data_IF_542649251737
#
_entry.id   IF_542649251737
#
_cell.length_a   1.000
_cell.length_b   1.000
_cell.length_c   1.000
_cell.angle_alpha   90.00
_cell.angle_beta   90.00
_cell.angle_gamma   90.00
#
_symmetry.space_group_name_H-M   'P 1'
#
loop_
_entity.id
_entity.type
_entity.pdbx_description
1 polymer ?
#
# COMPACT_ATOMS: atom_id res chain seq x y z
N UNK A 1 0.47 -2.23 72.19
CA UNK A 1 -0.85 -1.89 72.35
C UNK A 1 -1.12 -0.33 71.23
N UNK A 2 -1.21 -0.76 69.93
CA UNK A 2 -1.20 0.96 69.17
C UNK A 2 -2.77 0.82 69.03
N UNK A 3 -3.55 1.55 69.87
CA UNK A 3 -4.58 2.20 69.44
C UNK A 3 -5.00 2.34 68.15
N UNK A 4 -5.94 1.48 67.74
CA UNK A 4 -6.26 1.60 66.53
C UNK A 4 -7.88 2.34 66.23
N UNK A 5 -7.40 3.90 66.46
CA UNK A 5 -8.09 5.23 65.78
C UNK A 5 -9.61 4.49 64.68
N UNK A 6 -10.35 4.47 64.88
CA UNK A 6 -11.46 3.63 64.36
C UNK A 6 -12.61 4.78 63.88
N UNK A 7 -11.83 6.08 63.16
CA UNK A 7 -12.53 7.28 62.64
C UNK A 7 -14.09 6.72 61.69
N UNK A 8 -14.87 6.96 62.08
CA UNK A 8 -16.44 6.34 61.29
C UNK A 8 -15.73 6.97 59.83
N UNK A 9 -16.06 6.39 58.59
CA UNK A 9 -15.84 6.91 57.33
C UNK A 9 -17.29 7.89 56.79
N UNK A 10 -16.63 8.82 56.63
CA UNK A 10 -17.86 10.07 56.15
C UNK A 10 -18.08 9.56 54.51
N UNK A 11 -19.53 10.11 54.79
CA UNK A 11 -20.22 9.07 53.73
C UNK A 11 -20.10 9.80 52.28
N UNK A 12 -20.15 11.32 52.81
CA UNK A 12 -19.52 12.74 51.71
C UNK A 12 -18.43 12.19 51.33
N UNK A 13 -17.16 11.64 51.73
CA UNK A 13 -15.98 11.36 51.03
C UNK A 13 -15.75 10.03 49.99
N UNK A 14 -16.54 9.18 50.78
CA UNK A 14 -16.92 7.61 49.44
C UNK A 14 -17.48 8.24 48.46
N UNK A 15 -19.18 9.25 48.34
CA UNK A 15 -19.06 9.98 47.09
C UNK A 15 -18.50 10.57 46.79
N UNK A 16 -17.83 11.66 46.90
CA UNK A 16 -16.90 11.93 45.92
C UNK A 16 -15.51 11.20 45.29
N UNK A 17 -15.23 10.40 45.83
CA UNK A 17 -14.50 9.39 45.32
C UNK A 17 -14.90 8.56 44.28
N UNK A 18 -16.16 8.27 44.14
CA UNK A 18 -16.47 7.48 43.30
C UNK A 18 -17.25 8.67 42.30
N UNK A 19 -17.13 9.83 42.21
CA UNK A 19 -18.09 10.87 40.84
C UNK A 19 -16.62 10.91 40.59
N UNK A 20 -15.58 10.62 40.84
CA UNK A 20 -14.13 11.14 40.62
C UNK A 20 -13.49 10.50 39.84
N UNK A 21 -13.83 8.86 40.35
CA UNK A 21 -13.41 7.91 39.69
C UNK A 21 -14.75 7.55 38.07
N UNK A 22 -15.69 7.79 38.68
CA UNK A 22 -16.25 7.80 37.67
C UNK A 22 -16.02 8.58 36.30
N UNK A 23 -15.88 10.24 36.21
CA UNK A 23 -15.38 11.26 35.65
C UNK A 23 -13.69 10.63 34.77
N UNK A 24 -12.96 10.13 35.55
CA UNK A 24 -11.69 9.51 35.13
C UNK A 24 -12.09 8.52 34.02
N UNK A 25 -12.72 7.56 34.51
CA UNK A 25 -13.16 6.46 33.43
C UNK A 25 -13.88 6.99 32.15
N UNK A 26 -14.39 7.78 32.03
CA UNK A 26 -15.41 8.59 31.03
C UNK A 26 -14.41 9.17 29.86
N UNK A 27 -13.16 9.68 30.79
CA UNK A 27 -12.27 11.00 30.01
C UNK A 27 -11.70 9.44 29.42
N UNK A 28 -11.13 9.00 29.84
CA UNK A 28 -10.43 7.63 29.03
C UNK A 28 -10.45 7.11 28.30
N UNK A 29 -12.02 7.08 28.04
CA UNK A 29 -12.95 5.81 26.78
C UNK A 29 -13.17 7.00 25.67
N UNK A 30 -13.31 8.69 26.38
CA UNK A 30 -13.38 9.49 25.29
C UNK A 30 -12.39 9.93 24.52
N UNK A 31 -10.90 9.44 25.38
CA UNK A 31 -9.56 9.51 24.70
C UNK A 31 -9.00 8.87 23.99
N UNK A 32 -9.48 7.47 24.50
CA UNK A 32 -9.34 5.68 22.91
C UNK A 32 -10.43 6.59 22.03
N UNK A 33 -11.52 6.50 22.19
CA UNK A 33 -12.53 6.49 20.93
C UNK A 33 -11.70 8.16 20.19
N UNK A 34 -11.29 9.00 20.45
CA UNK A 34 -10.87 9.48 19.81
C UNK A 34 -9.15 9.27 18.67
N UNK A 35 -8.76 8.85 20.10
CA UNK A 35 -7.41 8.11 19.17
C UNK A 35 -7.56 6.65 18.08
N UNK A 36 -8.95 6.10 18.26
CA UNK A 36 -9.29 5.27 17.45
C UNK A 36 -9.85 5.91 15.94
N UNK A 37 -10.70 7.04 16.26
CA UNK A 37 -11.28 7.68 14.91
C UNK A 37 -10.16 8.11 14.19
N UNK A 38 -9.02 9.31 15.22
CA UNK A 38 -7.79 9.62 14.23
C UNK A 38 -6.86 8.51 13.98
N UNK A 39 -6.60 7.45 14.21
CA UNK A 39 -6.22 5.66 13.60
C UNK A 39 -6.75 5.63 12.46
N UNK A 40 -7.94 5.71 11.91
CA UNK A 40 -8.70 5.48 10.90
C UNK A 40 -8.57 6.52 9.64
N UNK A 41 -8.97 7.80 10.11
CA UNK A 41 -8.74 8.83 9.56
C UNK A 41 -7.31 9.20 8.96
N UNK A 42 -6.03 8.88 9.33
CA UNK A 42 -4.55 9.16 8.74
C UNK A 42 -4.15 7.48 8.63
N UNK A 43 -4.62 6.57 9.24
CA UNK A 43 -4.04 4.92 8.81
C UNK A 43 -4.60 4.87 6.71
N UNK A 44 -3.50 5.21 5.69
CA UNK A 44 -4.10 5.12 4.84
C UNK A 44 -4.40 3.62 4.41
N UNK A 45 -5.70 3.18 3.63
CA UNK A 45 -6.38 2.09 3.43
C UNK A 45 -5.92 1.10 2.67
N UNK A 46 -4.89 1.32 2.24
CA UNK A 46 -3.57 0.20 1.66
C UNK A 46 -1.94 0.72 2.39
N UNK A 47 -2.11 -0.53 3.39
CA UNK A 47 -0.31 -0.82 3.73
C UNK A 47 0.33 -1.46 2.80
N UNK A 48 1.37 -1.20 2.47
CA UNK A 48 2.02 -0.46 2.98
C UNK A 48 2.04 0.98 2.20
N UNK A 49 2.12 1.84 3.06
CA UNK A 49 1.64 3.49 2.32
C UNK A 49 3.15 3.50 1.04
N UNK A 50 2.52 4.17 -0.42
CA UNK A 50 3.42 4.01 -1.63
C UNK A 50 4.18 5.45 -1.77
N UNK A 51 3.50 6.34 -0.85
CA UNK A 51 4.37 7.99 -1.22
C UNK A 51 5.10 8.27 -0.03
N UNK A 52 5.99 9.30 0.15
CA UNK A 52 6.59 9.73 1.39
C UNK A 52 5.49 10.24 2.34
N UNK A 53 4.45 10.87 1.78
CA UNK A 53 3.69 11.52 2.99
C UNK A 53 2.96 10.32 3.70
N UNK A 54 2.72 9.27 2.98
CA UNK A 54 1.80 8.10 3.53
C UNK A 54 2.37 7.73 4.81
N UNK A 55 4.10 7.49 4.46
CA UNK A 55 5.20 7.21 5.63
C UNK A 55 5.11 8.06 6.83
N UNK A 56 5.42 9.73 6.19
CA UNK A 56 5.36 10.04 7.23
C UNK A 56 3.92 10.47 8.10
N UNK A 57 2.60 9.92 8.13
CA UNK A 57 1.45 10.26 8.45
C UNK A 57 1.71 8.69 9.47
N UNK A 58 1.81 7.82 9.09
CA UNK A 58 2.44 6.83 9.61
C UNK A 58 3.19 6.67 10.92
N UNK A 59 4.21 7.59 10.62
CA UNK A 59 5.18 7.85 11.95
C UNK A 59 4.44 8.87 12.79
N UNK A 60 3.86 9.81 12.13
CA UNK A 60 3.36 10.71 13.30
C UNK A 60 2.26 10.26 14.14
N UNK A 61 1.42 9.32 13.58
CA UNK A 61 -0.08 8.70 14.16
C UNK A 61 0.64 7.66 15.25
N UNK A 62 1.74 6.49 14.93
CA UNK A 62 2.60 6.11 15.95
C UNK A 62 3.28 6.61 17.03
N UNK A 63 3.97 7.93 16.95
CA UNK A 63 4.54 8.52 17.48
C UNK A 63 3.43 9.22 18.42
N UNK A 64 2.31 9.78 17.80
CA UNK A 64 1.53 10.14 18.80
C UNK A 64 0.78 9.50 19.67
N UNK A 65 0.28 8.32 19.28
CA UNK A 65 -0.44 6.79 20.33
C UNK A 65 0.81 6.38 21.56
N UNK A 66 1.70 6.70 20.97
CA UNK A 66 3.04 6.29 21.85
C UNK A 66 3.10 7.20 23.24
N UNK A 67 3.16 8.87 22.77
CA UNK A 67 3.24 10.24 23.80
C UNK A 67 1.67 9.71 24.80
N UNK A 68 0.81 9.27 23.99
CA UNK A 68 -0.56 9.58 24.92
C UNK A 68 -0.60 7.91 25.99
N UNK A 69 -0.33 6.91 25.25
CA UNK A 69 0.08 5.57 26.17
C UNK A 69 0.92 5.95 28.00
N UNK A 70 2.24 6.41 27.25
CA UNK A 70 2.74 7.30 28.13
C UNK A 70 2.07 8.45 29.11
N UNK A 71 1.79 8.75 28.68
CA UNK A 71 1.01 10.13 29.37
C UNK A 71 0.02 9.40 30.41
N UNK A 72 -0.91 8.50 29.52
CA UNK A 72 -1.70 7.59 30.60
C UNK A 72 -1.00 7.04 31.69
N UNK A 73 -0.23 6.06 31.40
CA UNK A 73 0.99 5.54 32.19
C UNK A 73 1.34 6.18 33.29
N UNK A 74 1.87 7.52 33.28
CA UNK A 74 2.13 8.82 34.00
C UNK A 74 1.28 8.92 34.83
N UNK A 75 0.24 8.75 34.72
CA UNK A 75 -0.93 9.85 35.47
C UNK A 75 -1.69 9.21 36.54
N UNK A 76 -1.30 7.47 35.54
CA UNK A 76 -1.97 6.63 36.75
C UNK A 76 -0.85 6.31 37.98
N UNK A 77 1.00 6.42 37.54
CA UNK A 77 1.59 5.94 38.49
C UNK A 77 1.69 7.43 39.36
N UNK A 78 1.35 8.52 38.61
CA UNK A 78 1.45 9.60 39.86
C UNK A 78 0.19 10.21 41.30
N UNK A 79 -1.08 8.99 40.64
CA UNK A 79 -2.05 9.38 41.47
C UNK A 79 -1.80 8.10 42.75
N UNK A 80 -1.13 7.32 42.12
CA UNK A 80 -0.81 5.97 43.08
C UNK A 80 0.46 6.75 44.37
N UNK A 81 1.16 7.60 43.84
CA UNK A 81 2.27 7.86 44.31
C UNK A 81 1.68 9.26 45.76
N UNK A 82 0.81 9.51 45.05
CA UNK A 82 0.07 10.80 45.67
C UNK A 82 -0.74 10.60 47.05
N UNK A 83 -1.48 9.45 46.70
CA UNK A 83 -2.50 8.35 47.73
C UNK A 83 -0.83 7.81 48.83
N UNK A 84 -0.18 7.27 48.71
CA UNK A 84 1.07 7.24 49.23
C UNK A 84 1.83 7.75 49.92
N UNK A 85 2.02 9.04 49.39
CA UNK A 85 2.28 9.97 50.16
C UNK A 85 1.50 10.69 50.98
N UNK A 86 0.36 10.58 51.15
CA UNK A 86 -0.88 11.34 51.74
C UNK A 86 -1.26 10.35 53.19
N UNK A 87 -0.55 9.42 53.30
CA UNK A 87 -0.85 8.45 54.47
C UNK A 87 0.68 7.88 55.49
N UNK A 88 1.25 8.76 54.71
CA UNK A 88 2.49 8.43 56.15
C UNK A 88 3.55 9.27 57.03
N UNK A 89 3.83 8.84 57.83
CA UNK A 89 4.95 10.08 58.38
C UNK A 89 6.55 9.90 57.68
N UNK A 90 7.24 11.40 57.68
CA UNK A 90 8.41 11.70 56.93
C UNK A 90 9.64 10.80 57.36
N UNK A 91 9.27 9.76 58.21
CA UNK A 91 10.91 9.20 59.10
C UNK A 91 10.80 7.65 58.09
N UNK A 92 10.02 6.79 57.51
CA UNK A 92 10.08 5.57 56.50
C UNK A 92 9.89 6.07 54.95
N UNK A 93 9.91 7.20 54.35
CA UNK A 93 9.81 7.15 53.12
C UNK A 93 11.22 7.01 52.12
N UNK A 94 12.22 6.96 52.68
CA UNK A 94 13.23 6.46 51.93
C UNK A 94 13.62 4.99 52.16
N UNK A 95 12.95 3.67 52.75
CA UNK A 95 13.05 2.41 52.63
C UNK A 95 12.38 1.97 51.29
N UNK A 96 11.33 2.94 50.72
CA UNK A 96 10.02 2.38 49.66
C UNK A 96 11.03 2.38 48.31
N UNK A 97 11.91 3.73 48.27
CA UNK A 97 12.45 4.12 47.13
C UNK A 97 13.25 2.58 46.46
N UNK A 98 13.26 1.80 47.38
CA UNK A 98 14.77 0.84 47.21
C UNK A 98 14.21 -0.41 46.49
N UNK A 99 12.61 -0.21 46.49
CA UNK A 99 12.45 -1.48 45.97
C UNK A 99 11.29 -1.40 44.50
N UNK A 100 11.54 -0.41 43.82
CA UNK A 100 11.06 -0.32 42.35
C UNK A 100 11.35 0.14 41.13
N UNK A 101 12.73 -1.07 41.16
CA UNK A 101 13.70 -0.68 39.80
C UNK A 101 12.91 -1.41 38.81
N UNK A 102 12.72 -2.50 39.35
CA UNK A 102 12.07 -3.60 38.15
C UNK A 102 10.57 -2.80 36.91
N UNK A 103 10.14 -1.84 37.75
CA UNK A 103 9.00 -1.16 36.58
C UNK A 103 10.20 -0.14 36.12
N UNK A 104 11.00 0.65 36.48
CA UNK A 104 11.87 1.63 35.18
C UNK A 104 12.36 1.14 34.41
N UNK A 105 13.19 -0.55 34.77
CA UNK A 105 13.91 -1.46 34.03
C UNK A 105 13.06 -1.96 32.59
N UNK A 106 11.88 -2.01 33.02
CA UNK A 106 10.56 -2.86 32.15
C UNK A 106 10.36 -1.41 31.07
N UNK A 107 10.00 -0.41 31.65
CA UNK A 107 9.85 0.84 30.48
C UNK A 107 10.91 0.93 29.59
N UNK A 108 12.20 1.77 30.42
CA UNK A 108 13.22 1.70 29.63
C UNK A 108 13.79 0.11 28.50
N UNK A 109 13.26 -0.60 28.90
CA UNK A 109 13.82 -2.03 27.91
C UNK A 109 12.69 -1.58 26.91
N UNK A 110 11.84 -1.27 27.17
CA UNK A 110 10.55 -1.10 26.25
C UNK A 110 11.30 -0.21 24.98
N UNK A 111 11.23 0.81 25.54
CA UNK A 111 11.39 2.34 24.73
C UNK A 111 13.10 1.70 23.92
N UNK A 112 13.55 0.79 24.58
CA UNK A 112 14.91 0.68 23.93
C UNK A 112 14.91 -0.24 22.73
N UNK A 113 13.58 -1.10 23.48
CA UNK A 113 13.60 -2.39 21.60
C UNK A 113 12.43 -1.44 20.66
N UNK A 114 11.75 -0.53 20.84
CA UNK A 114 10.96 0.48 19.78
C UNK A 114 12.11 1.05 19.47
N UNK A 115 12.99 1.72 19.70
CA UNK A 115 14.25 2.49 19.08
C UNK A 115 15.19 1.49 18.41
N UNK A 116 15.25 0.48 18.73
CA UNK A 116 15.93 -0.53 17.86
C UNK A 116 15.25 -0.80 16.67
N UNK A 117 13.96 -1.30 17.11
CA UNK A 117 12.78 -1.78 15.93
C UNK A 117 12.66 -0.41 14.66
N UNK A 118 12.54 0.70 15.08
CA UNK A 118 11.95 1.73 14.72
C UNK A 118 13.70 1.95 13.67
N UNK A 119 14.88 1.68 14.47
CA UNK A 119 15.98 2.01 13.46
C UNK A 119 16.40 0.97 12.90
N UNK A 120 15.95 0.46 12.21
CA UNK A 120 15.67 -1.43 11.38
C UNK A 120 14.69 -0.82 10.11
N UNK A 121 13.55 -0.41 10.75
CA UNK A 121 12.77 -0.04 9.70
C UNK A 121 13.32 1.34 9.19
N UNK A 122 13.52 2.39 9.80
CA UNK A 122 14.25 3.19 9.41
C UNK A 122 15.62 3.02 8.17
N UNK A 123 16.18 2.14 7.71
CA UNK A 123 16.47 1.71 6.82
C UNK A 123 16.15 2.52 5.30
N UNK A 124 15.35 2.99 5.56
CA UNK A 124 14.36 3.64 4.60
C UNK A 124 15.03 4.15 3.06
N UNK A 125 16.73 4.22 3.59
CA UNK A 125 17.33 4.35 2.03
C UNK A 125 17.72 3.38 1.21
N UNK A 126 16.97 1.83 2.14
CA UNK A 126 17.13 0.95 0.98
C UNK A 126 15.60 0.76 0.59
N UNK A 127 15.04 1.65 1.02
CA UNK A 127 13.04 1.64 0.34
C UNK A 127 13.04 2.88 -0.59
N UNK A 128 14.06 3.39 -0.78
CA UNK A 128 13.97 4.70 -2.05
C UNK A 128 15.35 4.39 -3.09
N UNK A 129 14.95 3.11 -4.02
CA UNK A 129 15.51 3.43 -5.36
C UNK A 129 16.09 4.15 -5.91
N UNK A 130 17.11 4.74 -5.33
CA UNK A 130 18.04 6.18 -5.97
C UNK A 130 18.91 6.33 -7.19
N UNK A 131 19.25 5.07 -6.89
CA UNK A 131 20.62 5.14 -8.27
C UNK A 131 20.04 4.94 -9.61
N UNK A 132 20.39 6.09 -10.48
CA UNK A 132 19.50 6.37 -11.51
C UNK A 132 20.22 5.31 -12.69
N UNK A 133 19.81 4.20 -13.30
CA UNK A 133 20.41 3.27 -14.20
C UNK A 133 20.47 4.20 -15.30
N UNK A 134 19.17 4.37 -15.91
CA UNK A 134 19.06 5.44 -17.29
C UNK A 134 17.93 5.31 -17.60
N UNK A 135 17.65 5.54 -19.06
CA UNK A 135 16.35 5.93 -19.80
C UNK A 135 15.87 4.29 -20.00
N UNK A 136 14.14 4.12 -20.20
CA UNK A 136 13.67 3.27 -20.89
C UNK A 136 14.32 2.92 -22.11
N UNK A 137 13.94 1.38 -22.61
CA UNK A 137 14.03 1.56 -23.96
C UNK A 137 11.92 0.51 -24.32
N UNK A 138 11.35 1.54 -24.72
CA UNK A 138 10.17 1.06 -25.10
C UNK A 138 10.01 0.14 -26.22
N UNK A 139 10.77 0.93 -27.32
CA UNK A 139 10.75 0.63 -28.59
C UNK A 139 11.70 -1.33 -28.70
N UNK A 140 12.83 -1.19 -28.01
CA UNK A 140 12.98 -2.42 -28.19
C UNK A 140 12.58 -3.60 -27.05
N UNK A 141 12.19 -2.76 -25.90
CA UNK A 141 10.99 -4.09 -24.87
C UNK A 141 9.99 -4.38 -26.25
N UNK A 142 9.11 -3.69 -26.65
CA UNK A 142 8.01 -4.22 -27.45
C UNK A 142 8.32 -4.93 -28.37
N UNK A 143 9.34 -4.32 -29.12
CA UNK A 143 9.91 -5.91 -30.25
C UNK A 143 10.28 -7.31 -29.70
N UNK A 144 11.17 -6.90 -28.60
CA UNK A 144 11.26 -8.11 -28.46
C UNK A 144 10.25 -9.33 -27.86
N UNK A 145 9.06 -8.88 -27.38
CA UNK A 145 7.78 -9.56 -27.80
C UNK A 145 7.06 -9.93 -28.64
N UNK A 146 7.63 -9.11 -29.83
CA UNK A 146 7.35 -9.35 -31.45
C UNK A 146 5.77 -8.76 -31.32
N UNK A 147 5.87 -7.09 -31.08
CA UNK A 147 5.02 -5.77 -31.09
C UNK A 147 5.88 -5.35 -32.37
N UNK A 148 5.23 -4.46 -33.07
CA UNK A 148 6.00 -3.97 -34.28
C UNK A 148 5.77 -2.58 -34.02
N UNK A 149 5.09 -2.10 -32.87
CA UNK A 149 5.20 -0.64 -32.88
C UNK A 149 5.01 -0.71 -30.87
N UNK A 150 5.98 1.04 -30.72
CA UNK A 150 5.80 1.08 -28.94
C UNK A 150 4.90 2.30 -29.13
N UNK A 151 3.93 2.89 -27.86
CA UNK A 151 3.60 3.82 -27.47
C UNK A 151 4.13 4.33 -26.47
N UNK A 152 3.78 5.54 -25.50
CA UNK A 152 3.95 5.42 -24.22
C UNK A 152 3.51 4.44 -23.08
N UNK A 153 2.11 4.55 -23.36
CA UNK A 153 1.31 3.19 -22.55
C UNK A 153 1.56 2.20 -23.10
N UNK A 154 1.16 1.93 -24.57
CA UNK A 154 1.56 0.45 -24.87
C UNK A 154 2.43 -0.29 -25.92
N UNK A 155 2.32 -1.60 -26.10
CA UNK A 155 2.99 -1.97 -27.20
C UNK A 155 2.19 -2.38 -28.35
N UNK A 156 1.73 -2.03 -29.59
CA UNK A 156 1.34 -2.21 -30.69
C UNK A 156 1.30 -2.77 -31.82
N UNK A 157 0.52 -4.30 -32.26
CA UNK A 157 1.04 -4.93 -33.15
C UNK A 157 -0.42 -5.12 -34.35
N UNK A 158 -0.53 -4.29 -35.50
CA UNK A 158 -1.20 -4.33 -36.44
C UNK A 158 -1.99 -5.77 -36.65
N UNK A 159 -3.16 -6.05 -36.72
CA UNK A 159 -3.86 -7.32 -36.91
C UNK A 159 -4.32 -7.23 -38.54
N UNK A 160 -3.77 -8.03 -39.42
CA UNK A 160 -4.48 -8.40 -40.63
C UNK A 160 -5.35 -8.97 -40.76
N UNK A 161 -6.84 -8.47 -41.20
CA UNK A 161 -7.87 -9.02 -41.05
C UNK A 161 -7.95 -10.42 -41.89
N UNK A 162 -7.40 -10.06 -43.27
CA UNK A 162 -7.61 -11.55 -44.06
C UNK A 162 -6.87 -12.89 -43.12
N UNK A 163 -6.16 -12.45 -42.52
CA UNK A 163 -5.51 -13.66 -42.05
C UNK A 163 -6.01 -13.93 -40.76
N UNK A 164 -6.32 -13.28 -39.95
CA UNK A 164 -7.87 -13.47 -38.50
C UNK A 164 -8.80 -14.45 -39.57
N UNK A 165 -9.18 -14.24 -40.72
CA UNK A 165 -10.31 -14.51 -41.23
C UNK A 165 -9.93 -16.23 -41.60
N UNK A 166 -8.59 -16.65 -42.44
CA UNK A 166 -7.76 -17.76 -42.10
C UNK A 166 -7.55 -18.86 -41.01
N UNK A 167 -7.27 -17.55 -39.94
CA UNK A 167 -7.21 -18.42 -38.73
C UNK A 167 -8.79 -19.04 -38.20
N UNK A 168 -9.56 -18.32 -38.24
CA UNK A 168 -11.10 -18.44 -37.45
C UNK A 168 -11.52 -19.78 -38.27
N UNK A 169 -11.10 -19.66 -39.60
CA UNK A 169 -11.92 -20.77 -40.41
C UNK A 169 -11.07 -21.66 -40.85
N UNK A 170 -10.26 -21.54 -40.10
CA UNK A 170 -8.94 -22.85 -40.71
C UNK A 170 -8.44 -23.08 -42.17
N UNK A 171 -8.89 -22.39 -43.02
CA UNK A 171 -8.65 -22.15 -44.26
C UNK A 171 -7.70 -21.03 -44.85
N UNK A 172 -7.28 -21.05 -45.96
CA UNK A 172 -6.50 -20.07 -46.64
C UNK A 172 -7.32 -19.30 -47.43
N UNK A 173 -6.48 -18.19 -47.84
CA UNK A 173 -7.44 -17.44 -48.94
C UNK A 173 -8.74 -16.59 -48.69
N UNK A 174 -9.34 -16.41 -47.29
CA UNK A 174 -10.23 -15.72 -47.30
C UNK A 174 -9.59 -14.04 -46.83
N UNK A 175 -11.09 -13.05 -47.53
CA UNK A 175 -10.41 -11.97 -47.53
C UNK A 175 -11.61 -11.37 -46.20
N UNK A 176 -11.82 -10.08 -45.89
CA UNK A 176 -12.70 -9.19 -45.45
C UNK A 176 -13.03 -8.34 -45.91
N UNK A 177 -14.63 -8.16 -45.96
CA UNK A 177 -15.80 -7.05 -46.19
C UNK A 177 -15.68 -6.02 -45.18
N UNK A 178 -15.25 -4.95 -45.46
CA UNK A 178 -15.17 -4.05 -44.15
C UNK A 178 -17.08 -3.21 -43.98
N UNK A 179 -17.67 -3.36 -42.82
CA UNK A 179 -19.05 -2.65 -43.31
C UNK A 179 -18.68 -0.93 -42.32
N UNK A 180 -19.61 -0.60 -42.21
CA UNK A 180 -19.59 1.10 -42.20
C UNK A 180 -18.86 1.38 -40.62
N UNK A 181 -18.59 0.89 -40.03
CA UNK A 181 -17.84 0.83 -38.17
C UNK A 181 -16.78 -0.38 -38.16
N UNK A 182 -15.99 -0.33 -37.25
CA UNK A 182 -15.22 -1.32 -36.79
C UNK A 182 -15.35 -2.75 -36.58
N UNK A 183 -16.48 -3.52 -36.00
CA UNK A 183 -17.21 -4.09 -35.58
C UNK A 183 -17.81 -4.80 -36.84
N UNK A 184 -18.14 -4.35 -37.91
CA UNK A 184 -18.97 -4.31 -38.90
C UNK A 184 -18.15 -5.89 -39.70
N UNK A 185 -16.75 -6.02 -39.88
CA UNK A 185 -16.08 -6.89 -40.77
C UNK A 185 -17.17 -7.95 -41.02
N UNK A 186 -16.89 -8.64 -42.28
CA UNK A 186 -17.63 -10.19 -42.17
C UNK A 186 -16.17 -10.79 -42.84
N UNK A 187 -16.04 -11.75 -42.72
CA UNK A 187 -15.01 -12.89 -43.31
C UNK A 187 -15.92 -13.41 -44.84
N UNK A 188 -15.22 -13.30 -45.54
CA UNK A 188 -15.44 -13.63 -47.72
C UNK A 188 -14.41 -15.19 -47.59
N UNK A 189 -15.21 -16.00 -48.42
CA UNK A 189 -14.49 -17.02 -48.76
C UNK A 189 -13.94 -17.00 -50.63
N UNK A 190 -12.84 -17.55 -50.45
CA UNK A 190 -12.31 -16.93 -52.31
C UNK A 190 -13.01 -17.12 -53.13
N UNK A 191 -14.62 -17.95 -53.16
CA UNK A 191 -15.47 -17.39 -53.84
C UNK A 191 -16.60 -16.00 -53.77
N UNK A 192 -16.36 -15.40 -53.18
CA UNK A 192 -17.00 -14.07 -52.63
C UNK A 192 -17.95 -14.46 -51.99
N UNK A 193 -18.25 -15.45 -51.48
CA UNK A 193 -19.59 -15.86 -50.82
C UNK A 193 -19.38 -14.91 -48.98
N UNK A 194 -20.25 -14.83 -48.45
CA UNK A 194 -20.05 -14.05 -47.10
C UNK A 194 -20.20 -15.74 -46.13
N UNK A 195 -19.04 -15.67 -45.27
CA UNK A 195 -19.27 -16.20 -43.69
C UNK A 195 -20.25 -16.24 -42.54
N UNK A 196 -19.52 -15.59 -41.98
CA UNK A 196 -19.50 -14.70 -40.37
C UNK A 196 -18.83 -13.90 -40.30
N UNK A 197 -18.96 -12.73 -38.85
CA UNK A 197 -18.07 -11.95 -38.64
C UNK A 197 -16.94 -12.38 -37.82
N UNK A 198 -15.96 -12.04 -37.36
CA UNK A 198 -14.78 -12.10 -36.33
C UNK A 198 -15.04 -12.29 -35.22
N UNK A 199 -15.18 -13.69 -34.46
CA UNK A 199 -15.65 -13.85 -33.52
C UNK A 199 -14.74 -13.92 -32.10
N UNK A 200 -13.71 -14.00 -31.96
CA UNK A 200 -12.37 -14.18 -31.17
C UNK A 200 -10.99 -13.43 -31.36
N UNK A 201 -11.24 -11.89 -31.74
CA UNK A 201 -10.05 -10.94 -32.17
C UNK A 201 -9.14 -11.30 -31.39
N UNK A 202 -9.35 -11.27 -29.66
CA UNK A 202 -8.90 -11.25 -28.57
C UNK A 202 -7.92 -12.81 -28.63
N UNK A 203 -8.83 -14.17 -29.21
CA UNK A 203 -7.97 -15.20 -29.50
C UNK A 203 -6.92 -15.31 -30.78
N UNK A 204 -6.92 -14.55 -31.48
CA UNK A 204 -6.09 -14.30 -32.48
C UNK A 204 -4.95 -13.66 -32.08
N UNK A 205 -5.06 -12.84 -31.51
CA UNK A 205 -4.14 -11.81 -30.83
C UNK A 205 -2.85 -12.27 -30.05
N UNK A 206 -3.73 -13.43 -28.75
CA UNK A 206 -3.16 -14.49 -28.13
C UNK A 206 -2.29 -15.68 -29.52
N UNK A 207 -3.05 -15.62 -30.12
CA UNK A 207 -2.12 -16.77 -30.86
C UNK A 207 -0.96 -16.35 -31.51
N UNK A 208 -1.07 -14.93 -31.87
CA UNK A 208 0.49 -14.77 -32.76
C UNK A 208 1.25 -13.61 -31.72
N UNK A 209 0.51 -13.72 -30.71
CA UNK A 209 1.95 -13.50 -29.83
C UNK A 209 1.70 -14.32 -28.15
N UNK A 210 2.28 -15.60 -28.58
CA UNK A 210 2.43 -16.42 -27.59
C UNK A 210 3.02 -16.42 -26.29
N UNK A 211 3.96 -15.35 -26.26
CA UNK A 211 4.41 -14.69 -25.15
C UNK A 211 4.10 -14.04 -24.34
N UNK A 212 2.99 -13.45 -24.58
CA UNK A 212 2.09 -12.09 -23.75
C UNK A 212 0.93 -12.89 -22.93
N UNK A 213 0.67 -12.75 -21.74
CA UNK A 213 -0.40 -13.28 -21.23
C UNK A 213 -1.79 -12.34 -20.77
N UNK A 214 -1.18 -11.03 -21.51
CA UNK A 214 -2.64 -10.05 -21.30
C UNK A 214 -2.88 -9.49 -22.37
N UNK A 215 -2.59 -10.11 -23.76
CA UNK A 215 -2.71 -9.70 -24.92
C UNK A 215 -4.33 -9.39 -25.02
N UNK A 216 -4.85 -8.30 -25.45
CA UNK A 216 -5.98 -7.26 -26.09
C UNK A 216 -6.28 -7.47 -27.07
N UNK A 217 -7.08 -7.26 -28.08
CA UNK A 217 -7.69 -6.83 -29.25
C UNK A 217 -8.79 -5.64 -29.26
N UNK A 218 -7.88 -4.26 -29.45
CA UNK A 218 -8.59 -2.70 -29.37
C UNK A 218 -8.56 -2.28 -31.10
N UNK A 219 -9.72 -1.59 -31.31
CA UNK A 219 -9.58 -0.99 -32.68
C UNK A 219 -9.07 0.03 -32.25
N UNK A 220 -8.20 0.88 -33.48
CA UNK A 220 -7.55 1.97 -33.71
C UNK A 220 -8.33 3.49 -33.88
N UNK A 221 -9.28 3.13 -35.41
CA UNK A 221 -10.04 3.76 -35.58
C UNK A 221 -11.29 2.96 -36.30
N UNK A 222 -12.42 3.35 -36.76
CA UNK A 222 -12.80 2.26 -37.57
C UNK A 222 -12.81 1.46 -38.36
N UNK A 223 -11.25 0.79 -38.92
CA UNK A 223 -11.11 0.14 -39.71
C UNK A 223 -10.52 -0.89 -39.85
N UNK A 224 -8.95 -0.17 -38.43
CA UNK A 224 -8.26 -0.71 -38.55
C UNK A 224 -7.79 -1.49 -36.40
N UNK A 225 -7.90 -2.82 -36.46
CA UNK A 225 -7.70 -3.71 -35.09
C UNK A 225 -5.79 -3.47 -34.84
N UNK A 226 -5.77 -3.61 -33.56
CA UNK A 226 -4.67 -4.07 -33.35
C UNK A 226 -4.65 -4.66 -32.06
N UNK A 227 -3.34 -5.68 -31.80
CA UNK A 227 -3.09 -6.20 -30.61
C UNK A 227 -2.33 -5.49 -29.93
N UNK A 228 -2.79 -5.14 -28.68
CA UNK A 228 -1.97 -4.26 -27.67
C UNK A 228 -2.04 -4.99 -26.05
N UNK A 229 -0.69 -4.51 -25.79
CA UNK A 229 -1.02 -5.12 -24.24
C UNK A 229 -0.45 -3.43 -23.70
N UNK A 230 -0.71 -3.26 -21.81
CA UNK A 230 0.00 -1.88 -22.00
C UNK A 230 1.29 -2.06 -20.95
N UNK A 231 2.31 -1.69 -21.01
CA UNK A 231 3.48 -1.15 -20.76
C UNK A 231 3.73 -1.20 -19.60
N UNK A 232 4.07 -2.62 -18.83
CA UNK A 232 4.46 -2.52 -17.12
C UNK A 232 6.33 -1.97 -17.37
N UNK A 233 6.13 -0.82 -16.53
CA UNK A 233 7.04 0.01 -17.18
C UNK A 233 8.46 -0.49 -15.96
N UNK A 234 8.27 -1.05 -15.00
CA UNK A 234 9.20 -1.56 -14.01
C UNK A 234 9.67 -3.00 -14.21
N UNK A 235 8.64 -3.81 -15.15
CA UNK A 235 9.33 -5.18 -15.93
C UNK A 235 10.38 -4.62 -17.24
N UNK A 236 9.74 -3.56 -17.75
CA UNK A 236 10.63 -3.09 -18.86
C UNK A 236 11.89 -2.17 -18.29
N UNK A 237 12.11 -2.13 -17.46
CA UNK A 237 13.45 -1.86 -17.01
C UNK A 237 14.25 -2.94 -16.37
N UNK A 238 13.18 -4.00 -15.95
CA UNK A 238 13.75 -4.92 -15.48
C UNK A 238 14.65 -5.74 -16.37
N UNK A 239 13.76 -6.13 -17.80
CA UNK A 239 14.60 -6.71 -18.92
C UNK A 239 15.29 -5.82 -19.74
N UNK A 240 15.74 -4.68 -19.26
CA UNK A 240 16.67 -3.18 -20.33
C UNK A 240 17.77 -3.65 -19.31
N UNK A 241 18.11 -3.83 -18.39
CA UNK A 241 19.13 -3.19 -17.06
C UNK A 241 19.28 -5.04 -17.01
N UNK A 242 18.41 -6.34 -16.91
CA UNK A 242 18.78 -7.40 -16.48
C UNK A 242 18.54 -7.37 -14.70
N UNK A 243 18.27 -6.84 -14.34
CA UNK A 243 17.99 -7.05 -12.62
C UNK A 243 16.52 -6.84 -12.74
N UNK A 244 16.54 -7.38 -11.15
CA UNK A 244 14.98 -7.35 -10.49
C UNK A 244 14.99 -6.01 -9.53
N UNK A 245 13.61 -5.83 -9.53
CA UNK A 245 12.93 -5.04 -8.57
C UNK A 245 13.29 -3.54 -9.25
N UNK A 246 13.85 -3.14 -9.83
CA UNK A 246 13.62 -2.25 -10.71
C UNK A 246 12.42 -1.32 -10.64
N UNK A 247 12.56 0.17 -10.39
CA UNK A 247 11.56 1.17 -10.55
C UNK A 247 11.67 2.15 -12.16
N UNK A 248 10.40 2.07 -12.71
CA UNK A 248 10.37 3.09 -13.81
C UNK A 248 9.55 4.56 -12.74
N UNK A 249 10.78 5.65 -13.08
CA UNK A 249 9.92 6.67 -12.44
C UNK A 249 9.90 8.06 -13.54
N UNK A 250 9.33 8.79 -13.59
CA UNK A 250 9.18 9.75 -15.31
C UNK A 250 10.02 11.07 -14.69
N UNK A 251 10.92 11.27 -15.63
CA UNK A 251 11.59 12.43 -15.59
C UNK A 251 11.63 13.67 -16.40
N UNK A 252 10.60 14.56 -16.29
CA UNK A 252 9.88 15.43 -16.90
C UNK A 252 9.27 14.54 -18.09
N UNK A 253 10.11 14.43 -19.81
CA UNK A 253 9.70 13.57 -20.62
C UNK A 253 9.98 12.70 -20.72
N UNK A 254 11.23 12.16 -20.12
CA UNK A 254 11.15 10.42 -20.09
C UNK A 254 11.24 9.62 -18.94
N UNK A 255 11.32 8.05 -19.59
CA UNK A 255 11.20 7.45 -18.52
C UNK A 255 12.24 7.19 -18.30
N UNK A 256 12.38 6.79 -16.65
CA UNK A 256 14.19 6.48 -16.36
C UNK A 256 13.89 5.34 -15.33
N UNK A 257 14.82 4.58 -15.19
CA UNK A 257 15.30 3.33 -14.30
C UNK A 257 15.76 3.61 -13.26
N UNK A 258 15.20 3.09 -12.24
CA UNK A 258 16.17 3.32 -10.46
C UNK A 258 16.46 1.80 -10.08
N UNK A 259 17.17 2.08 -9.51
CA UNK A 259 17.40 0.90 -8.51
C UNK A 259 17.53 1.27 -6.83
#
# INVERSE_FOLDING_TARGET
MSEQDDRPDDPEQRARIRRYSALVFALSVVVVGMCSVVAEALVPRALPPQDARGWASLLLATTLFTMVAVAAALAGFLEGVGRALARRPFGERLVILRGRPLRVTVAAVFFVAVAVAVAQLADLGKLVKDSRLGGLDLAGYCTSYGYTTASADYCRRDIDLPAVCDWQYDAPGHTVRLGPDAYGAICVDPEGRPLEGIDDMAGYCRHILKKSVAVEAAPVNDKTWTCQIEIDRSLACSWRFQKRDLEARKDGHLWTCYE
#
